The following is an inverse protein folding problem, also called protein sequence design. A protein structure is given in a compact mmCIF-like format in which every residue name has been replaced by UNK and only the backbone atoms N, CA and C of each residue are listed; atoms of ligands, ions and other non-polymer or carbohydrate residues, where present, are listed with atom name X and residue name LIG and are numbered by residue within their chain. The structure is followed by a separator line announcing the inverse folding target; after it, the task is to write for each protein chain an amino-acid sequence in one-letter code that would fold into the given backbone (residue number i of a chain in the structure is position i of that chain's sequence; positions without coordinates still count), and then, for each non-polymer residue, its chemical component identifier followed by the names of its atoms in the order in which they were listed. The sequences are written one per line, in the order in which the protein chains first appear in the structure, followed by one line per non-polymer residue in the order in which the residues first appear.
data_IF_992776999876
#
_entry.id   IF_992776999876
#
_cell.length_a   1.000
_cell.length_b   1.000
_cell.length_c   1.000
_cell.angle_alpha   90.00
_cell.angle_beta   90.00
_cell.angle_gamma   90.00
#
_symmetry.space_group_name_H-M   'P 1'
#
loop_
_entity.id
_entity.type
_entity.pdbx_description
1 polymer ?
#
# COMPACT_ATOMS: atom_id res chain seq x y z
N UNK A 1 67.36 -12.49 -32.81
CA UNK A 1 66.14 -12.39 -32.83
C UNK A 1 64.92 -12.15 -31.59
N UNK A 2 64.53 -10.99 -30.79
CA UNK A 2 63.71 -10.93 -29.48
C UNK A 2 62.50 -10.68 -30.32
N UNK A 3 61.59 -11.82 -30.19
CA UNK A 3 59.86 -11.73 -30.49
C UNK A 3 59.33 -11.13 -29.16
N UNK A 4 58.99 -9.79 -29.20
CA UNK A 4 58.01 -8.83 -28.12
C UNK A 4 56.89 -9.13 -28.14
N UNK A 5 56.44 -10.42 -27.59
CA UNK A 5 54.81 -10.51 -27.07
C UNK A 5 53.79 -9.41 -26.40
N UNK A 6 52.88 -8.61 -26.80
CA UNK A 6 51.98 -8.06 -26.68
C UNK A 6 51.02 -8.63 -25.46
N UNK A 7 51.65 -8.75 -24.23
CA UNK A 7 50.26 -9.48 -23.43
C UNK A 7 49.80 -8.47 -22.50
N UNK A 8 50.30 -6.80 -22.77
CA UNK A 8 49.70 -6.03 -22.17
C UNK A 8 48.70 -5.06 -22.53
N UNK A 9 47.84 -5.75 -23.57
CA UNK A 9 46.53 -5.25 -24.14
C UNK A 9 45.80 -5.89 -23.90
N UNK A 10 45.66 -7.81 -24.09
CA UNK A 10 44.90 -8.36 -23.91
C UNK A 10 44.59 -8.24 -22.21
N UNK A 11 45.31 -7.79 -21.68
CA UNK A 11 44.99 -8.20 -19.74
C UNK A 11 43.57 -6.55 -19.44
N UNK A 12 44.78 -5.34 -20.19
CA UNK A 12 43.78 -4.17 -20.13
C UNK A 12 42.24 -4.72 -20.62
N UNK A 13 42.20 -5.06 -21.54
CA UNK A 13 40.68 -5.44 -22.40
C UNK A 13 39.38 -6.61 -21.50
N UNK A 14 40.75 -7.19 -21.30
CA UNK A 14 39.79 -8.14 -20.28
C UNK A 14 38.92 -7.29 -18.83
N UNK A 15 40.33 -6.10 -18.12
CA UNK A 15 39.19 -5.58 -16.86
C UNK A 15 38.19 -4.99 -17.36
N UNK A 16 38.24 -4.20 -18.66
CA UNK A 16 37.39 -3.58 -18.92
C UNK A 16 36.02 -4.02 -19.11
N UNK A 17 36.17 -5.34 -19.83
CA UNK A 17 34.83 -6.26 -19.93
C UNK A 17 34.26 -6.51 -18.71
N UNK A 18 35.24 -7.17 -17.83
CA UNK A 18 34.67 -7.04 -16.28
C UNK A 18 33.94 -6.37 -15.82
N UNK A 19 34.51 -4.86 -15.74
CA UNK A 19 33.71 -3.88 -15.92
C UNK A 19 32.15 -3.36 -16.07
N UNK A 20 32.14 -3.53 -17.40
CA UNK A 20 31.23 -3.31 -17.72
C UNK A 20 29.97 -4.52 -17.39
N UNK A 21 30.05 -5.85 -17.49
CA UNK A 21 29.49 -6.77 -16.99
C UNK A 21 28.97 -6.36 -15.23
N UNK A 22 30.07 -6.32 -14.35
CA UNK A 22 29.40 -5.47 -12.86
C UNK A 22 28.72 -4.45 -12.82
N UNK A 23 28.92 -3.59 -13.95
CA UNK A 23 27.76 -2.77 -13.63
C UNK A 23 26.30 -2.94 -14.11
N UNK A 24 26.02 -3.72 -15.57
CA UNK A 24 24.61 -4.32 -15.17
C UNK A 24 24.48 -5.23 -14.68
N UNK A 25 24.83 -5.73 -13.48
CA UNK A 25 24.07 -6.47 -12.69
C UNK A 25 23.78 -5.53 -11.61
N UNK A 26 23.86 -4.52 -10.98
CA UNK A 26 24.19 -3.75 -9.57
C UNK A 26 22.30 -3.09 -9.77
N UNK A 27 21.91 -3.18 -10.99
CA UNK A 27 20.63 -2.76 -11.43
C UNK A 27 19.31 -3.38 -10.39
N UNK A 28 19.35 -4.78 -10.10
CA UNK A 28 18.11 -5.29 -9.53
C UNK A 28 17.90 -4.93 -8.22
N UNK A 29 18.77 -4.86 -7.42
CA UNK A 29 18.61 -3.86 -6.07
C UNK A 29 18.10 -2.58 -5.81
N UNK A 30 18.13 -1.88 -6.20
CA UNK A 30 17.51 -0.62 -6.23
C UNK A 30 16.01 -0.04 -6.93
N UNK A 31 15.35 -1.51 -7.56
CA UNK A 31 14.16 -1.27 -7.86
C UNK A 31 12.94 -1.52 -6.76
N UNK A 32 13.29 -0.83 -5.75
CA UNK A 32 11.64 -0.95 -4.74
C UNK A 32 11.19 -1.88 -4.63
N UNK A 33 11.62 -3.04 -4.27
CA UNK A 33 11.05 -4.52 -4.20
C UNK A 33 11.26 -4.26 -2.25
N UNK A 34 10.66 -3.40 -1.72
CA UNK A 34 10.24 -3.63 0.14
C UNK A 34 10.20 -2.09 0.87
N UNK A 35 8.98 -1.38 -0.61
CA UNK A 35 8.87 -0.16 0.59
C UNK A 35 8.12 -0.67 1.72
N UNK A 36 7.72 -0.60 3.11
CA UNK A 36 6.73 -1.01 3.95
C UNK A 36 5.47 -0.58 3.85
N UNK A 37 4.49 -2.08 3.82
CA UNK A 37 2.99 -1.89 3.62
C UNK A 37 2.50 -0.83 4.76
N UNK A 38 1.69 0.11 4.81
CA UNK A 38 1.49 0.52 5.89
C UNK A 38 0.48 -0.26 6.72
N UNK A 39 0.20 -0.61 7.92
CA UNK A 39 -0.51 -0.89 8.71
C UNK A 39 -2.17 -0.53 8.36
N UNK A 40 -2.85 -1.76 8.38
CA UNK A 40 -4.33 -1.47 8.18
C UNK A 40 -5.11 -1.44 9.45
N UNK A 41 -5.86 -0.15 9.69
CA UNK A 41 -6.76 -0.24 10.62
C UNK A 41 -8.34 -0.81 9.88
N UNK A 42 -8.72 -1.77 11.00
CA UNK A 42 -9.30 -2.41 11.01
C UNK A 42 -11.26 -1.78 11.33
N UNK A 43 -12.16 -1.83 11.10
CA UNK A 43 -13.54 -1.66 11.67
C UNK A 43 -13.31 -1.79 12.65
N UNK A 44 -13.14 -3.12 13.47
CA UNK A 44 -13.33 -3.44 15.36
C UNK A 44 -11.83 -2.48 15.71
N UNK A 45 -10.89 -2.26 15.12
CA UNK A 45 -10.38 -1.67 15.80
C UNK A 45 -10.56 0.21 16.24
N UNK A 46 -11.31 0.60 14.92
CA UNK A 46 -11.77 2.12 15.20
C UNK A 46 -12.96 1.61 16.15
N UNK A 47 -13.80 1.17 16.31
CA UNK A 47 -14.83 0.49 17.49
C UNK A 47 -13.96 0.64 18.70
N UNK A 48 -13.23 -0.36 18.94
CA UNK A 48 -12.63 0.08 20.03
C UNK A 48 -11.46 1.16 20.32
N UNK A 49 -10.98 1.93 19.45
CA UNK A 49 -10.52 3.51 19.69
C UNK A 49 -11.39 4.41 20.14
N UNK A 50 -12.45 4.33 19.27
CA UNK A 50 -14.03 5.20 19.73
C UNK A 50 -14.41 4.69 21.06
N UNK A 51 -14.82 3.98 21.44
CA UNK A 51 -14.97 3.04 22.74
C UNK A 51 -13.69 3.00 23.77
N UNK A 52 -12.65 3.59 23.75
CA UNK A 52 -11.29 4.10 24.30
C UNK A 52 -11.66 5.11 24.39
N UNK A 53 -12.15 6.20 24.07
CA UNK A 53 -12.29 7.26 23.83
C UNK A 53 -11.08 7.77 23.31
N UNK A 54 -10.43 7.78 22.53
CA UNK A 54 -8.95 8.30 21.12
C UNK A 54 -10.10 9.45 20.70
N UNK A 55 -9.33 10.57 20.68
CA UNK A 55 -9.57 11.74 20.01
C UNK A 55 -10.08 11.36 18.63
N UNK A 56 -11.30 12.12 18.25
CA UNK A 56 -11.71 11.99 16.62
C UNK A 56 -11.01 11.96 15.82
N UNK A 57 -9.78 13.55 15.71
CA UNK A 57 -8.74 13.49 15.09
C UNK A 57 -7.80 12.60 14.95
N UNK A 58 -7.64 12.02 15.79
CA UNK A 58 -6.33 11.10 16.12
C UNK A 58 -6.94 9.74 15.53
N UNK A 59 -7.91 9.41 15.47
CA UNK A 59 -8.58 7.90 15.22
C UNK A 59 -8.29 8.60 13.35
N UNK A 60 -8.69 10.12 12.75
CA UNK A 60 -8.93 9.89 11.72
C UNK A 60 -7.34 9.89 10.99
N UNK A 61 -6.93 10.65 11.45
CA UNK A 61 -4.91 10.84 11.38
C UNK A 61 -4.92 8.89 11.32
N UNK A 62 -4.79 8.31 12.06
CA UNK A 62 -4.28 7.16 12.00
C UNK A 62 -4.62 6.18 10.51
N UNK A 63 -6.07 6.35 10.16
CA UNK A 63 -7.28 5.85 8.90
C UNK A 63 -6.42 6.58 7.61
N UNK A 64 -6.21 8.12 7.62
CA UNK A 64 -5.16 8.89 6.63
C UNK A 64 -3.74 7.89 6.16
N UNK A 65 -2.89 7.87 7.47
CA UNK A 65 -1.38 7.39 7.66
C UNK A 65 -1.80 5.25 7.08
N UNK A 66 -2.90 4.63 7.13
CA UNK A 66 -3.01 3.39 6.95
C UNK A 66 -3.25 3.40 5.62
N UNK A 67 -4.04 4.13 4.68
CA UNK A 67 -4.13 4.12 3.66
C UNK A 67 -5.76 2.99 3.61
N UNK A 68 -6.32 2.63 4.24
CA UNK A 68 -7.75 1.86 4.21
C UNK A 68 -8.50 2.58 3.63
N UNK A 69 -9.28 1.41 2.90
CA UNK A 69 -10.56 1.68 2.36
C UNK A 69 -11.67 1.07 2.70
N UNK A 70 -12.69 1.29 3.27
CA UNK A 70 -13.42 0.71 3.54
C UNK A 70 -15.19 0.67 2.82
N UNK A 71 -15.53 -0.75 2.60
CA UNK A 71 -16.96 -0.48 1.46
C UNK A 71 -17.47 -1.38 2.69
N UNK A 72 -18.52 -0.26 3.10
CA UNK A 72 -19.71 -0.79 3.99
C UNK A 72 -20.99 -0.15 3.75
N UNK A 73 -21.91 -0.81 3.96
CA UNK A 73 -23.60 -0.68 3.39
C UNK A 73 -23.93 0.10 4.60
N UNK A 74 -25.20 0.55 4.62
CA UNK A 74 -25.54 1.57 5.28
C UNK A 74 -26.09 0.67 6.47
N UNK A 75 -26.65 -0.11 6.44
CA UNK A 75 -26.91 -0.78 7.78
C UNK A 75 -25.55 -1.21 8.56
N UNK A 76 -24.20 -1.32 7.97
CA UNK A 76 -23.36 -1.51 8.55
C UNK A 76 -23.00 -0.29 9.04
N UNK A 77 -23.27 1.03 8.26
CA UNK A 77 -22.82 2.12 9.14
C UNK A 77 -23.66 2.50 10.55
N UNK A 78 -25.22 2.42 9.96
CA UNK A 78 -25.44 2.84 11.31
C UNK A 78 -25.13 1.59 12.49
N UNK A 79 -25.29 0.38 12.48
CA UNK A 79 -25.04 -0.17 13.25
C UNK A 79 -23.23 0.48 14.25
N UNK A 80 -22.13 0.97 13.32
CA UNK A 80 -21.00 1.30 13.85
C UNK A 80 -21.75 2.34 14.71
N UNK A 81 -22.35 3.86 14.61
CA UNK A 81 -23.12 4.65 14.83
C UNK A 81 -23.64 4.15 16.18
N UNK A 82 -24.37 2.93 16.35
CA UNK A 82 -24.92 2.66 16.99
C UNK A 82 -24.19 2.39 18.79
N UNK A 83 -22.96 1.82 18.03
CA UNK A 83 -21.22 1.00 18.56
C UNK A 83 -21.02 2.19 19.27
N UNK A 84 -20.69 3.53 19.14
CA UNK A 84 -20.46 4.54 19.37
C UNK A 84 -19.68 5.10 18.34
N UNK A 85 -18.92 4.93 17.65
CA UNK A 85 -18.37 5.51 16.42
C UNK A 85 -18.68 6.90 15.98
N UNK A 86 -18.17 7.95 16.59
CA UNK A 86 -18.40 9.31 15.62
C UNK A 86 -18.96 9.66 14.51
N UNK A 87 -19.62 10.43 14.25
CA UNK A 87 -20.17 10.36 12.84
C UNK A 87 -19.03 10.97 11.56
N UNK A 88 -18.10 11.97 12.38
CA UNK A 88 -16.68 12.48 11.33
C UNK A 88 -16.00 11.46 11.19
N UNK A 89 -16.21 10.19 11.53
CA UNK A 89 -14.99 8.80 11.26
C UNK A 89 -15.52 7.78 10.25
N UNK A 90 -17.10 7.95 10.79
CA UNK A 90 -17.72 7.23 9.12
C UNK A 90 -18.22 7.94 8.32
N UNK A 91 -18.04 9.11 7.87
CA UNK A 91 -18.25 9.77 6.72
C UNK A 91 -16.89 9.45 6.42
N UNK A 92 -15.53 9.90 7.02
CA UNK A 92 -14.16 9.35 6.39
C UNK A 92 -14.27 7.86 6.19
N UNK A 93 -14.64 7.32 6.45
CA UNK A 93 -15.12 5.58 5.82
C UNK A 93 -15.43 6.28 4.34
N UNK A 94 -17.10 6.42 4.10
CA UNK A 94 -18.00 6.41 3.56
C UNK A 94 -16.84 7.40 1.98
N UNK A 95 -16.32 8.37 2.62
CA UNK A 95 -16.12 9.68 1.69
C UNK A 95 -14.72 8.61 1.19
N UNK A 96 -13.78 7.89 1.57
CA UNK A 96 -12.45 6.90 0.87
C UNK A 96 -13.24 6.04 0.19
N UNK A 97 -14.43 5.34 0.26
CA UNK A 97 -15.39 4.70 -1.00
C UNK A 97 -15.45 5.34 -2.09
N UNK A 98 -16.30 6.55 -1.62
CA UNK A 98 -16.67 7.18 -2.77
C UNK A 98 -15.58 7.71 -3.64
N UNK A 99 -14.52 8.21 -3.10
CA UNK A 99 -13.32 8.49 -3.83
C UNK A 99 -12.89 7.74 -4.76
N UNK A 100 -12.68 6.11 -4.07
CA UNK A 100 -11.61 5.11 -5.05
C UNK A 100 -13.19 4.86 -6.42
N UNK A 101 -14.22 4.43 -6.06
CA UNK A 101 -15.45 4.29 -6.75
C UNK A 101 -15.48 5.29 -8.04
N UNK A 102 -15.31 6.76 -7.43
CA UNK A 102 -15.18 8.08 -8.51
C UNK A 102 -14.18 7.95 -9.42
N UNK A 103 -12.77 7.36 -8.90
CA UNK A 103 -11.66 7.32 -10.02
C UNK A 103 -11.52 6.18 -10.59
N UNK A 104 -12.24 5.08 -9.90
CA UNK A 104 -12.25 3.70 -10.83
C UNK A 104 -13.63 3.27 -10.74
N UNK A 105 -14.49 3.16 -11.22
CA UNK A 105 -15.96 2.41 -11.93
C UNK A 105 -16.12 0.95 -11.13
N UNK A 106 -14.72 0.46 -11.80
CA UNK A 106 -14.52 -1.12 -11.42
C UNK A 106 -14.41 -1.39 -9.88
N UNK A 107 -14.12 -0.81 -9.14
CA UNK A 107 -14.32 -0.58 -7.81
C UNK A 107 -15.76 -0.98 -7.06
N UNK A 108 -16.64 -0.69 -7.61
CA UNK A 108 -17.96 -1.22 -7.67
C UNK A 108 -18.25 -2.46 -7.78
N UNK A 109 -17.58 -3.20 -8.33
CA UNK A 109 -17.68 -4.56 -7.87
C UNK A 109 -17.01 -5.14 -6.61
N UNK A 110 -17.81 -5.97 -6.06
CA UNK A 110 -16.91 -6.71 -5.05
C UNK A 110 -15.75 -7.47 -4.78
N UNK A 111 -15.82 -7.76 -5.84
CA UNK A 111 -14.33 -8.82 -6.47
C UNK A 111 -12.98 -7.89 -6.23
N UNK A 112 -12.83 -6.85 -5.82
CA UNK A 112 -12.00 -6.06 -6.10
C UNK A 112 -11.37 -5.87 -4.56
N UNK A 113 -12.41 -6.20 -3.96
CA UNK A 113 -12.09 -5.91 -2.72
C UNK A 113 -11.69 -7.31 -1.39
N UNK A 114 -10.99 -6.81 -0.30
CA UNK A 114 -10.39 -7.94 0.31
C UNK A 114 -11.24 -8.62 1.49
N UNK A 115 -11.84 -9.67 1.54
CA UNK A 115 -12.18 -9.82 2.81
C UNK A 115 -11.46 -10.52 3.99
N UNK A 116 -11.34 -9.55 5.16
CA UNK A 116 -10.68 -9.57 6.38
C UNK A 116 -11.20 -10.59 7.62
N UNK A 117 -12.07 -11.23 7.22
CA UNK A 117 -12.85 -12.23 8.46
C UNK A 117 -13.22 -12.00 9.35
N UNK A 118 -13.55 -10.44 9.66
CA UNK A 118 -14.16 -10.03 10.66
C UNK A 118 -15.30 -9.15 10.37
N UNK A 119 -16.27 -9.35 8.93
CA UNK A 119 -17.48 -9.11 8.23
C UNK A 119 -17.57 -7.80 7.89
N UNK A 120 -16.17 -7.22 7.39
CA UNK A 120 -15.99 -6.09 6.38
C UNK A 120 -15.32 -6.46 4.91
N UNK A 121 -15.53 -5.30 3.81
CA UNK A 121 -14.68 -5.56 2.94
C UNK A 121 -13.80 -3.94 2.90
N UNK A 122 -12.47 -4.65 2.69
CA UNK A 122 -10.99 -3.59 2.74
C UNK A 122 -10.61 -3.56 1.22
N UNK A 123 -10.07 -2.03 1.19
CA UNK A 123 -9.08 -1.99 -0.24
C UNK A 123 -8.18 -1.11 0.49
N UNK A 124 -7.16 -0.60 -0.91
CA UNK A 124 -6.55 0.61 -0.42
C UNK A 124 -4.61 -0.38 -0.53
N UNK A 125 -4.11 0.66 0.10
CA UNK A 125 -2.64 0.11 -0.06
C UNK A 125 -2.16 -1.22 1.19
N UNK A 126 -2.55 -1.14 1.91
CA UNK A 126 -2.62 -2.27 2.62
C UNK A 126 -2.40 -3.76 2.15
N UNK A 127 -3.73 -3.89 1.44
CA UNK A 127 -4.28 -4.78 0.47
C UNK A 127 -3.71 -4.74 -0.80
N UNK A 128 -2.90 -4.15 -1.06
CA UNK A 128 -1.78 -4.79 -2.08
C UNK A 128 -2.32 -4.22 -3.66
N UNK A 129 -3.53 -2.97 -3.43
CA UNK A 129 -4.12 -2.08 -4.39
C UNK A 129 -2.64 -1.74 -5.40
N UNK A 130 -2.62 -1.05 -6.86
CA UNK A 130 -2.27 -0.23 -7.63
C UNK A 130 -2.46 1.30 -7.51
N UNK A 131 -1.09 1.94 -7.35
CA UNK A 131 -1.56 3.95 -6.86
C UNK A 131 -2.75 4.11 -8.15
N UNK A 132 -2.89 3.66 -8.82
CA UNK A 132 -3.55 4.55 -9.68
C UNK A 132 -5.49 4.04 -9.17
N UNK A 133 -5.51 3.37 -8.56
CA UNK A 133 -6.84 3.31 -7.54
C UNK A 133 -7.31 3.95 -6.32
N UNK A 134 -6.85 5.09 -5.93
CA UNK A 134 -7.14 5.75 -4.50
C UNK A 134 -5.93 6.85 -4.39
#
# INVERSE_FOLDING_TARGET
MYVRFPYWTIFRQRVVWVLVVVLCFAGCATLGIGRPQPTPITVPEVVQMSKAAVPVETILQKMRDSQTIYRLTASQLVGLHEDGVPNAVLDYMQETYLAAVRRDQALEDWRHWAWAGDGYWYGGRPYGWPRVWW
#
